data_IF_596360611307
#
_entry.id   IF_596360611307
#
_cell.length_a   1.000
_cell.length_b   1.000
_cell.length_c   1.000
_cell.angle_alpha   90.00
_cell.angle_beta   90.00
_cell.angle_gamma   90.00
#
_symmetry.space_group_name_H-M   'P 1'
#
loop_
_entity.id
_entity.type
_entity.pdbx_description
1 polymer ?
#
# COMPACT_ATOMS: atom_id res chain seq x y z
N UNK A 1 17.40 0.09 6.55
CA UNK A 1 16.17 0.80 6.20
C UNK A 1 16.80 2.22 5.98
N UNK A 2 16.50 2.82 4.66
CA UNK A 2 16.50 4.74 4.47
C UNK A 2 15.98 5.55 5.17
N UNK A 3 16.60 6.60 5.22
CA UNK A 3 15.64 7.55 6.08
C UNK A 3 14.29 8.12 5.43
N UNK A 4 14.68 7.70 4.18
CA UNK A 4 13.21 7.88 2.92
C UNK A 4 12.16 6.93 3.25
N UNK A 5 12.41 5.54 3.34
CA UNK A 5 12.04 4.43 4.11
C UNK A 5 11.28 4.22 5.49
N UNK A 6 12.24 5.20 6.20
CA UNK A 6 11.74 5.32 7.73
C UNK A 6 10.45 6.49 7.90
N UNK A 7 11.08 7.55 7.14
CA UNK A 7 9.94 8.87 7.02
C UNK A 7 8.60 8.38 6.56
N UNK A 8 8.74 7.38 5.54
CA UNK A 8 7.33 6.81 4.82
C UNK A 8 6.56 6.04 6.02
N UNK A 9 6.97 5.28 6.86
CA UNK A 9 6.61 4.30 7.50
C UNK A 9 5.95 4.75 8.89
N UNK A 10 6.64 6.68 9.38
CA UNK A 10 5.97 7.49 10.18
C UNK A 10 4.86 7.88 9.28
N UNK A 11 4.65 8.27 8.43
CA UNK A 11 3.62 8.63 7.78
C UNK A 11 2.26 7.47 7.49
N UNK A 12 3.12 6.23 7.75
CA UNK A 12 1.59 5.16 6.97
C UNK A 12 1.38 5.33 8.30
N UNK A 13 2.51 5.12 9.90
CA UNK A 13 1.90 4.90 10.81
C UNK A 13 0.50 6.08 11.47
N UNK A 14 1.18 7.46 11.15
CA UNK A 14 0.55 8.52 11.27
C UNK A 14 -1.46 8.41 10.46
N UNK A 15 -1.40 8.19 9.32
CA UNK A 15 -2.70 7.47 8.79
C UNK A 15 -3.42 6.49 9.11
N UNK A 16 -3.06 5.43 10.24
CA UNK A 16 -3.42 4.64 10.89
C UNK A 16 -4.38 5.44 11.77
N UNK A 17 -4.42 6.32 11.85
CA UNK A 17 -5.42 7.40 13.16
C UNK A 17 -7.14 7.36 12.32
N UNK A 18 -6.56 7.48 10.93
CA UNK A 18 -7.71 7.66 10.24
C UNK A 18 -8.70 6.79 9.86
N UNK A 19 -8.28 5.35 10.05
CA UNK A 19 -9.07 4.43 9.87
C UNK A 19 -10.65 4.30 10.21
N UNK A 20 -11.50 3.57 9.81
CA UNK A 20 -12.81 3.35 9.70
C UNK A 20 -12.66 1.85 9.79
N UNK A 21 -12.60 1.12 11.22
CA UNK A 21 -12.89 -0.14 11.07
C UNK A 21 -13.67 -0.78 12.52
N UNK A 22 -15.09 -0.68 12.06
CA UNK A 22 -15.58 -0.81 13.24
C UNK A 22 -15.71 -2.47 13.94
N UNK A 23 -15.62 -3.09 12.08
CA UNK A 23 -16.30 -4.60 12.37
C UNK A 23 -14.87 -5.48 12.67
N UNK A 24 -13.16 -5.03 12.15
CA UNK A 24 -11.99 -6.30 12.73
C UNK A 24 -11.52 -5.52 13.43
N UNK A 25 -11.74 -3.57 13.59
CA UNK A 25 -11.01 -3.27 14.94
C UNK A 25 -9.68 -3.31 14.26
N UNK A 26 -9.06 -3.97 12.85
CA UNK A 26 -7.48 -4.12 12.71
C UNK A 26 -7.49 -2.65 12.05
N UNK A 27 -6.55 -1.54 12.50
CA UNK A 27 -6.38 -0.58 11.63
C UNK A 27 -4.85 -0.46 10.83
N UNK A 28 -5.26 -0.43 9.95
CA UNK A 28 -4.11 0.00 8.67
C UNK A 28 -3.66 1.34 8.19
N UNK A 29 -2.42 1.88 8.11
CA UNK A 29 -2.74 3.00 7.51
C UNK A 29 -0.93 2.81 5.97
N UNK A 30 -1.23 3.24 5.19
CA UNK A 30 -0.44 2.82 4.13
C UNK A 30 -0.25 4.61 3.65
N UNK A 31 1.10 4.61 3.09
CA UNK A 31 1.79 5.89 2.21
C UNK A 31 2.78 5.37 1.13
N UNK A 32 2.41 6.16 0.00
CA UNK A 32 3.12 6.27 -1.03
C UNK A 32 3.72 7.11 -1.71
N UNK A 33 5.13 6.86 -1.74
CA UNK A 33 6.39 7.70 -2.65
C UNK A 33 6.30 7.75 -3.21
N UNK A 34 5.55 8.82 -4.15
CA UNK A 34 6.29 9.56 -5.64
C UNK A 34 7.50 9.88 -5.76
N UNK A 35 8.30 9.95 -7.79
CA UNK A 35 9.48 9.94 -7.61
C UNK A 35 9.58 11.48 -7.55
N UNK A 36 8.83 12.42 -7.39
CA UNK A 36 9.07 13.75 -7.19
C UNK A 36 8.84 13.90 -5.51
N UNK A 37 8.67 13.61 -4.79
CA UNK A 37 9.13 13.24 -3.25
C UNK A 37 7.77 14.00 -2.38
N UNK A 38 6.61 13.87 -3.26
CA UNK A 38 5.38 13.56 -2.67
C UNK A 38 4.71 12.23 -1.72
N UNK A 39 3.82 12.70 -0.91
CA UNK A 39 3.88 11.82 0.17
C UNK A 39 2.34 11.26 0.04
N UNK A 40 1.88 10.39 -0.72
CA UNK A 40 0.13 10.00 -0.53
C UNK A 40 -0.20 9.14 0.77
N UNK A 41 -1.05 9.63 1.62
CA UNK A 41 -1.31 8.38 2.83
C UNK A 41 -3.15 7.93 2.66
N UNK A 42 -2.95 6.75 2.95
CA UNK A 42 -4.37 6.21 3.38
C UNK A 42 -4.68 5.35 4.41
N UNK A 43 -6.15 5.04 4.70
CA UNK A 43 -6.19 4.53 5.90
C UNK A 43 -7.23 3.26 5.42
N UNK A 44 -7.74 2.14 6.34
CA UNK A 44 -8.38 1.51 5.35
C UNK A 44 -9.91 2.07 5.89
N UNK A 45 -10.72 1.84 5.24
CA UNK A 45 -12.97 1.80 5.48
C UNK A 45 -13.13 0.79 5.00
N UNK A 46 -14.05 0.23 6.58
CA UNK A 46 -14.72 -1.16 6.37
C UNK A 46 -16.44 -0.96 5.79
N UNK A 47 -17.12 -1.74 5.76
CA UNK A 47 -18.29 -1.28 5.14
C UNK A 47 -19.00 -2.63 6.08
N UNK A 48 -20.03 -2.61 6.66
CA UNK A 48 -20.67 -3.81 6.81
C UNK A 48 -21.24 -4.86 5.36
N UNK A 49 -21.49 -4.62 4.37
CA UNK A 49 -20.92 -5.27 3.66
C UNK A 49 -19.91 -5.57 2.77
N UNK A 50 -18.70 -6.46 3.02
CA UNK A 50 -17.30 -6.52 3.92
C UNK A 50 -16.87 -6.20 2.17
N UNK A 51 -17.29 -6.71 1.07
CA UNK A 51 -17.18 -6.52 -0.67
C UNK A 51 -16.94 -5.59 -0.73
N UNK A 52 -17.55 -4.04 -0.16
CA UNK A 52 -17.45 -2.39 -0.41
C UNK A 52 -16.39 -1.42 0.04
N UNK A 53 -15.63 -2.16 1.02
CA UNK A 53 -14.59 -2.02 2.13
C UNK A 53 -13.44 -1.74 1.15
N UNK A 54 -12.07 -0.57 1.72
CA UNK A 54 -10.93 -0.64 1.10
C UNK A 54 -9.91 -0.67 1.22
N UNK A 55 -9.04 -1.32 1.73
CA UNK A 55 -7.71 -1.44 2.00
C UNK A 55 -6.94 0.01 2.17
N UNK A 56 -6.18 0.06 2.97
CA UNK A 56 -5.38 1.74 3.08
C UNK A 56 -4.84 1.85 2.44
N UNK A 57 -3.81 0.37 1.68
CA UNK A 57 -3.31 1.01 0.26
C UNK A 57 -3.87 1.16 -0.98
N UNK A 58 -5.11 0.61 -1.00
CA UNK A 58 -6.13 1.41 -2.32
C UNK A 58 -6.54 2.78 -2.00
N UNK A 59 -6.93 2.92 -0.79
CA UNK A 59 -7.42 4.27 -0.41
C UNK A 59 -6.44 5.15 -0.99
N UNK A 60 -4.54 4.67 -0.57
CA UNK A 60 -3.55 6.14 -0.48
C UNK A 60 -3.65 6.03 -1.79
N UNK A 61 -3.40 5.15 -3.06
CA UNK A 61 -2.95 4.62 -4.47
C UNK A 61 -4.47 5.53 -5.17
N UNK A 62 -5.18 4.90 -5.08
CA UNK A 62 -6.48 5.96 -5.62
C UNK A 62 -6.35 7.39 -5.61
N UNK A 63 -6.41 7.97 -4.36
CA UNK A 63 -6.64 9.56 -3.94
C UNK A 63 -5.37 9.58 -4.77
N UNK A 64 -4.04 9.23 -4.73
CA UNK A 64 -2.72 9.67 -5.45
C UNK A 64 -2.89 9.92 -6.98
N UNK A 65 -3.42 8.77 -7.57
CA UNK A 65 -3.94 8.56 -9.09
C UNK A 65 -4.59 9.75 -9.57
N UNK A 66 -5.54 9.80 -8.61
CA UNK A 66 -6.57 10.81 -9.06
C UNK A 66 -6.53 12.19 -9.16
N UNK A 67 -5.51 12.61 -8.36
CA UNK A 67 -4.95 13.76 -7.90
C UNK A 67 -3.52 14.16 -9.30
N UNK A 68 -3.26 13.19 -9.52
CA UNK A 68 -1.86 13.31 -10.89
C UNK A 68 -0.91 12.31 -10.61
N UNK A 69 -0.63 11.96 -9.56
CA UNK A 69 0.49 10.75 -9.40
C UNK A 69 0.79 10.52 -9.89
N UNK A 70 1.73 9.35 -10.49
CA UNK A 70 2.01 8.81 -11.53
C UNK A 70 3.13 7.23 -11.12
N UNK A 71 4.57 7.99 -11.54
CA UNK A 71 5.63 7.01 -10.65
C UNK A 71 5.79 7.24 -9.28
N UNK A 72 5.33 5.78 -8.97
CA UNK A 72 5.68 5.80 -7.43
C UNK A 72 6.85 4.68 -7.32
N UNK A 73 7.87 5.15 -6.12
CA UNK A 73 9.31 4.49 -5.81
C UNK A 73 8.71 3.69 -4.50
N UNK A 74 8.14 3.42 -3.58
CA UNK A 74 8.04 2.84 -1.98
C UNK A 74 6.74 2.81 -2.02
N UNK A 75 6.15 1.88 -1.10
CA UNK A 75 4.88 1.86 -0.53
C UNK A 75 5.07 1.32 0.78
N UNK A 76 4.78 2.31 2.03
CA UNK A 76 4.94 1.64 3.42
C UNK A 76 3.30 1.19 3.87
N UNK A 77 3.29 0.30 4.83
CA UNK A 77 2.11 -0.06 5.47
C UNK A 77 2.57 -0.46 6.80
N UNK A 78 1.52 -0.32 7.56
CA UNK A 78 1.39 -0.62 9.52
C UNK A 78 0.28 -0.83 9.91
N UNK A 79 0.96 -1.88 10.54
CA UNK A 79 -0.66 -2.36 11.19
C UNK A 79 -0.10 -2.53 12.63
N UNK A 80 -1.34 -2.92 13.76
CA UNK A 80 -1.27 -3.85 14.85
C UNK A 80 -0.73 -4.96 14.59
N UNK A 81 -0.58 -5.90 13.87
CA UNK A 81 -0.38 -7.36 13.39
C UNK A 81 1.16 -7.56 14.57
N UNK A 82 0.80 -8.90 15.03
CA UNK A 82 2.35 -9.59 15.78
C UNK A 82 3.33 -9.60 14.71
N UNK A 83 3.08 -9.64 13.23
CA UNK A 83 4.15 -9.36 12.73
C UNK A 83 3.64 -8.37 11.07
N UNK A 84 4.91 -7.55 10.76
CA UNK A 84 4.92 -7.34 9.55
C UNK A 84 3.77 -8.03 8.84
N UNK A 85 2.85 -6.79 8.01
CA UNK A 85 1.84 -7.58 7.16
C UNK A 85 2.01 -6.91 5.91
N UNK A 86 2.24 -7.90 4.75
CA UNK A 86 2.55 -7.51 3.49
C UNK A 86 1.05 -6.84 2.87
N UNK A 87 0.60 -6.74 1.72
CA UNK A 87 -0.19 -6.07 0.72
C UNK A 87 -1.39 -7.51 0.74
N UNK A 88 -2.80 -7.05 0.61
CA UNK A 88 -3.29 -8.13 -0.07
C UNK A 88 -3.41 -8.57 -1.07
N UNK A 89 -3.90 -9.53 -1.36
CA UNK A 89 -3.43 -9.64 -3.44
C UNK A 89 -4.35 -9.14 -4.33
N UNK A 90 -5.56 -8.62 -3.50
CA UNK A 90 -6.10 -7.67 -4.37
C UNK A 90 -4.85 -5.62 -4.34
N UNK A 91 -4.76 -6.11 -3.23
CA UNK A 91 -3.75 -4.36 -3.42
C UNK A 91 -2.80 -4.74 -4.40
N UNK A 92 -1.64 -5.99 -3.93
CA UNK A 92 -1.05 -6.40 -4.57
C UNK A 92 -1.40 -6.25 -6.26
N UNK A 93 -2.27 -6.74 -6.84
CA UNK A 93 -2.84 -6.72 -8.08
C UNK A 93 -2.81 -4.75 -8.62
N UNK A 94 -3.28 -4.27 -7.90
CA UNK A 94 -3.46 -2.55 -7.90
C UNK A 94 -2.03 -2.05 -7.74
N UNK A 95 -1.39 -2.86 -7.12
CA UNK A 95 0.49 -2.44 -7.08
C UNK A 95 1.14 -2.33 -8.48
N UNK A 96 0.78 -3.71 -8.95
CA UNK A 96 1.43 -3.85 -9.93
C UNK A 96 1.45 -3.34 -11.49
N UNK A 97 -0.08 -3.03 -11.17
CA UNK A 97 -0.47 -1.69 -12.55
C UNK A 97 -0.03 -0.88 -12.51
N UNK A 98 0.05 -0.35 -11.63
CA UNK A 98 0.30 1.78 -10.95
C UNK A 98 1.41 1.80 -10.22
N UNK A 99 2.49 0.42 -9.92
CA UNK A 99 3.83 0.99 -8.88
C UNK A 99 4.57 -0.57 -8.96
N UNK A 100 4.77 -0.83 -10.39
CA UNK A 100 5.65 -2.16 -10.46
C UNK A 100 6.85 -2.40 -9.87
N UNK A 101 7.49 -1.06 -9.79
CA UNK A 101 8.82 -0.93 -9.76
C UNK A 101 9.42 -0.56 -8.10
N UNK A 102 8.01 -0.71 -7.26
CA UNK A 102 8.10 0.09 -6.11
C UNK A 102 9.16 -0.86 -4.59
N UNK A 103 9.71 -0.03 -3.99
CA UNK A 103 9.83 -1.17 -2.86
C UNK A 103 8.35 -1.32 -1.95
N UNK A 104 8.46 -2.07 -1.08
CA UNK A 104 7.31 -2.48 0.02
C UNK A 104 8.15 -2.29 1.30
N UNK A 105 7.73 -1.51 2.15
CA UNK A 105 8.13 -1.41 3.54
C UNK A 105 6.97 -1.91 4.25
N UNK A 106 7.58 -2.75 5.10
CA UNK A 106 6.06 -3.03 6.15
C UNK A 106 6.69 -2.60 7.89
N UNK A 107 5.87 -2.33 8.38
CA UNK A 107 5.84 -2.45 9.91
C UNK A 107 4.38 -3.04 10.79
N UNK A 108 4.98 -3.67 12.00
CA UNK A 108 4.48 -3.34 13.23
C UNK A 108 4.23 -2.05 13.95
N UNK A 109 3.32 -1.43 14.58
CA UNK A 109 3.16 -0.95 15.73
C UNK A 109 4.64 -0.56 16.79
N UNK A 110 5.03 -1.75 17.13
CA UNK A 110 6.15 -2.35 18.23
C UNK A 110 7.61 -1.89 17.32
N UNK A 111 7.84 -1.73 16.18
CA UNK A 111 8.68 -1.56 15.42
C UNK A 111 9.55 -2.28 14.77
N UNK A 112 8.72 -3.40 14.63
CA UNK A 112 9.26 -4.61 13.92
C UNK A 112 9.18 -4.23 11.96
N UNK A 113 10.03 -4.90 11.60
CA UNK A 113 9.72 -3.97 9.72
C UNK A 113 10.74 -5.12 9.40
N UNK A 114 9.51 -5.47 7.91
CA UNK A 114 10.37 -6.21 6.69
C UNK A 114 10.12 -5.39 5.14
N UNK A 115 10.87 -5.46 4.39
CA UNK A 115 11.28 -5.28 3.19
C UNK A 115 11.03 -6.11 2.10
N UNK A 116 10.30 -5.67 1.14
CA UNK A 116 10.31 -6.46 -0.14
C UNK A 116 10.01 -5.20 -1.66
N UNK A 117 9.46 -6.01 -2.44
CA UNK A 117 8.62 -5.32 -3.94
C UNK A 117 7.99 -5.71 -4.02
N UNK A 118 6.70 -4.84 -4.95
CA UNK A 118 5.87 -4.98 -5.82
C UNK A 118 5.91 -6.64 -6.26
N UNK A 119 6.88 -6.78 -7.23
CA UNK A 119 7.11 -7.76 -7.97
C UNK A 119 7.16 -8.88 -7.31
N UNK A 120 8.13 -8.92 -6.26
CA UNK A 120 8.13 -10.11 -5.61
C UNK A 120 7.31 -10.52 -4.26
N UNK A 121 6.21 -9.55 -4.45
CA UNK A 121 4.99 -10.21 -3.94
C UNK A 121 3.79 -10.48 -4.66
N UNK A 122 4.11 -10.41 -6.06
CA UNK A 122 3.19 -11.06 -6.97
C UNK A 122 3.56 -11.54 -8.76
N UNK A 123 4.81 -13.14 -7.72
CA UNK A 123 5.61 -13.10 -8.76
C UNK A 123 4.40 -13.98 -9.88
N UNK A 124 4.83 -13.38 -11.40
CA UNK A 124 4.06 -14.15 -13.16
C UNK A 124 2.88 -13.08 -12.78
N UNK A 125 2.52 -11.82 -12.28
CA UNK A 125 1.24 -11.65 -11.80
C UNK A 125 0.52 -11.21 -13.10
N UNK A 126 -0.96 -10.90 -13.40
CA UNK A 126 -1.34 -10.46 -14.42
C UNK A 126 -1.81 -9.26 -14.53
N UNK A 127 -0.97 -8.32 -15.78
CA UNK A 127 -0.75 -6.95 -16.12
C UNK A 127 -1.23 -6.55 -17.46
N UNK A 128 -0.94 -5.34 -17.66
CA UNK A 128 -1.47 -4.81 -19.20
C UNK A 128 -0.78 -5.37 -20.04
N UNK A 129 0.41 -5.93 -20.17
CA UNK A 129 1.50 -6.99 -21.14
C UNK A 129 0.56 -8.14 -21.43
N UNK A 130 -0.24 -8.45 -20.18
CA UNK A 130 -1.12 -9.89 -20.49
C UNK A 130 -2.25 -10.04 -21.66
N UNK A 131 -2.90 -8.58 -21.78
CA UNK A 131 -3.50 -7.96 -22.88
C UNK A 131 -3.08 -7.96 -24.04
N UNK A 132 -1.81 -7.87 -24.68
CA UNK A 132 -0.94 -7.44 -25.66
C UNK A 132 -1.64 -8.65 -26.59
N UNK A 133 -2.21 -8.84 -28.09
CA UNK A 133 -2.13 -9.59 -28.66
C UNK A 133 -1.11 -9.60 -30.15
N UNK A 134 -1.14 -10.68 -30.17
CA UNK A 134 -0.02 -10.91 -31.66
C UNK A 134 -0.30 -10.86 -32.86
N UNK A 135 -1.75 -10.59 -32.93
CA UNK A 135 -2.40 -10.49 -34.56
C UNK A 135 -2.62 -9.14 -34.39
#
# INVERSE_FOLDING_TARGET
MSDAEASLLAAAAAARAAAICPHSNFAVGAALLASDGTVWTGANVENASYTLGLCAERVAIFYALTHGARDFTAVAVVTGAATPSTPCGACRQILLEFAADATVVTATTAGETMRTSVRALLPFGFDASSLARSE
#
